data_IF_899681815093
#
_entry.id   IF_899681815093
#
_cell.length_a   1.000
_cell.length_b   1.000
_cell.length_c   1.000
_cell.angle_alpha   90.00
_cell.angle_beta   90.00
_cell.angle_gamma   90.00
#
_symmetry.space_group_name_H-M   'P 1'
#
loop_
_entity.id
_entity.type
_entity.pdbx_description
1 polymer ?
#
# COMPACT_ATOMS: atom_id res chain seq x y z
N UNK A 1 29.16 60.08 -46.63
CA UNK A 1 29.16 58.61 -46.34
C UNK A 1 28.09 58.45 -45.09
N UNK A 2 26.88 58.51 -45.12
CA UNK A 2 25.53 58.00 -44.45
C UNK A 2 25.16 56.39 -44.72
N UNK A 3 25.86 55.97 -43.63
CA UNK A 3 25.14 54.56 -44.21
C UNK A 3 23.50 54.54 -43.19
N UNK A 4 22.65 53.98 -44.22
CA UNK A 4 20.87 53.34 -43.75
C UNK A 4 20.95 53.10 -42.37
N UNK A 5 19.99 53.55 -41.62
CA UNK A 5 20.17 52.26 -40.34
C UNK A 5 18.96 51.10 -40.62
N UNK A 6 18.43 52.01 -41.91
CA UNK A 6 17.08 50.86 -42.62
C UNK A 6 16.74 49.20 -42.45
N UNK A 7 18.18 49.04 -43.25
CA UNK A 7 19.24 47.91 -43.60
C UNK A 7 18.91 46.68 -42.01
N UNK A 8 19.37 47.58 -41.31
CA UNK A 8 19.92 46.78 -40.16
C UNK A 8 18.90 45.91 -39.54
N UNK A 9 17.13 46.56 -39.46
CA UNK A 9 16.00 46.36 -39.23
C UNK A 9 15.87 45.19 -39.54
N UNK A 10 15.74 45.27 -40.68
CA UNK A 10 14.91 44.36 -41.63
C UNK A 10 15.67 42.78 -42.07
N UNK A 11 17.04 42.88 -41.58
CA UNK A 11 17.67 41.46 -40.99
C UNK A 11 17.69 40.61 -40.12
N UNK A 12 17.10 41.71 -38.67
CA UNK A 12 16.97 41.19 -37.30
C UNK A 12 15.14 40.69 -37.12
N UNK A 13 14.40 40.87 -38.16
CA UNK A 13 13.31 40.96 -37.63
C UNK A 13 13.22 39.08 -38.80
N UNK A 14 13.93 39.10 -40.02
CA UNK A 14 13.95 38.28 -41.04
C UNK A 14 14.26 36.92 -40.02
N UNK A 15 15.86 37.21 -39.34
CA UNK A 15 16.21 35.70 -38.53
C UNK A 15 15.30 35.54 -37.34
N UNK A 16 14.46 36.67 -36.58
CA UNK A 16 13.86 36.34 -35.39
C UNK A 16 12.39 35.40 -36.22
N UNK A 17 12.04 35.78 -37.31
CA UNK A 17 10.69 35.25 -38.15
C UNK A 17 11.39 34.28 -38.78
N UNK A 18 12.53 33.45 -38.74
CA UNK A 18 12.54 32.20 -39.38
C UNK A 18 13.47 31.60 -38.02
N UNK A 19 13.59 32.18 -37.40
CA UNK A 19 13.98 31.09 -35.97
C UNK A 19 13.03 30.82 -35.16
N UNK A 20 11.38 31.69 -35.07
CA UNK A 20 10.18 31.41 -34.91
C UNK A 20 9.53 29.97 -35.29
N UNK A 21 9.47 30.02 -36.71
CA UNK A 21 9.06 29.22 -37.94
C UNK A 21 9.73 28.16 -37.67
N UNK A 22 10.88 27.70 -37.03
CA UNK A 22 11.66 26.46 -37.34
C UNK A 22 11.52 25.82 -36.00
N UNK A 23 10.99 26.84 -35.02
CA UNK A 23 11.19 26.34 -33.39
C UNK A 23 9.68 25.98 -33.84
N UNK A 24 8.52 26.46 -34.30
CA UNK A 24 7.06 25.41 -34.28
C UNK A 24 7.13 24.85 -35.39
N UNK A 25 7.79 24.89 -36.41
CA UNK A 25 8.17 23.20 -37.50
C UNK A 25 8.64 22.38 -36.11
N UNK A 26 9.66 22.76 -35.63
CA UNK A 26 9.95 21.36 -34.69
C UNK A 26 9.38 21.40 -33.80
N UNK A 27 8.42 22.11 -32.91
CA UNK A 27 7.49 21.30 -32.07
C UNK A 27 6.09 20.62 -32.82
N UNK A 28 5.89 21.19 -33.78
CA UNK A 28 4.79 19.54 -34.40
C UNK A 28 5.30 18.75 -35.12
N UNK A 29 6.75 18.86 -35.22
CA UNK A 29 7.64 17.61 -35.49
C UNK A 29 7.97 16.41 -34.74
N UNK A 30 8.26 17.25 -33.63
CA UNK A 30 8.69 16.81 -32.27
C UNK A 30 7.10 15.81 -31.71
N UNK A 31 6.35 16.50 -31.66
CA UNK A 31 4.96 15.98 -31.13
C UNK A 31 4.34 14.84 -32.09
N UNK A 32 4.38 15.02 -33.13
CA UNK A 32 4.26 13.95 -34.15
C UNK A 32 4.78 12.35 -34.22
N UNK A 33 5.95 12.86 -33.96
CA UNK A 33 7.20 11.76 -33.47
C UNK A 33 6.54 11.00 -32.39
N UNK A 34 6.14 11.60 -31.12
CA UNK A 34 6.28 10.74 -30.29
C UNK A 34 4.60 10.50 -30.40
N UNK A 35 3.68 10.77 -30.83
CA UNK A 35 2.35 10.70 -31.63
C UNK A 35 2.47 9.48 -32.09
N UNK A 36 3.58 9.16 -33.51
CA UNK A 36 3.62 7.80 -34.08
C UNK A 36 4.39 7.06 -33.21
N UNK A 37 5.40 7.31 -32.35
CA UNK A 37 5.62 6.57 -30.99
C UNK A 37 4.73 5.70 -30.39
N UNK A 38 3.67 6.09 -29.87
CA UNK A 38 2.92 5.86 -28.70
C UNK A 38 1.89 4.74 -29.26
N UNK A 39 1.49 5.19 -30.69
CA UNK A 39 0.20 4.31 -31.41
C UNK A 39 0.79 3.34 -32.66
N UNK A 40 1.99 3.44 -32.94
CA UNK A 40 2.65 2.70 -34.18
C UNK A 40 3.53 1.83 -33.82
N UNK A 41 4.31 1.47 -32.67
CA UNK A 41 4.95 1.01 -31.75
C UNK A 41 6.11 1.14 -32.31
N UNK A 42 7.08 0.42 -31.58
CA UNK A 42 9.02 0.83 -31.88
C UNK A 42 9.35 0.22 -33.13
N UNK A 43 8.49 -0.78 -33.75
CA UNK A 43 9.19 -1.50 -34.97
C UNK A 43 8.49 -0.50 -36.43
N UNK A 44 7.50 0.12 -36.75
CA UNK A 44 7.05 1.89 -37.52
C UNK A 44 8.28 2.55 -37.36
N UNK A 45 7.84 2.67 -36.15
CA UNK A 45 9.40 3.98 -35.81
C UNK A 45 10.64 3.67 -36.16
N UNK A 46 11.31 2.69 -35.99
CA UNK A 46 12.80 2.58 -36.56
C UNK A 46 12.79 2.42 -38.25
N UNK A 47 11.59 2.17 -39.18
CA UNK A 47 11.19 1.85 -40.19
C UNK A 47 11.32 3.43 -41.04
N UNK A 48 10.63 4.52 -40.46
CA UNK A 48 10.59 5.89 -40.51
C UNK A 48 11.87 6.19 -40.29
N UNK A 49 12.70 6.33 -39.51
CA UNK A 49 13.79 7.01 -39.33
C UNK A 49 15.00 6.44 -40.02
N UNK A 50 14.85 5.34 -40.62
CA UNK A 50 15.75 4.12 -41.31
C UNK A 50 15.25 4.90 -43.04
N UNK A 51 14.38 5.59 -43.28
CA UNK A 51 13.95 6.21 -44.58
C UNK A 51 14.19 8.06 -44.72
N UNK A 52 14.56 8.44 -43.41
CA UNK A 52 15.10 10.07 -43.43
C UNK A 52 16.42 10.33 -44.27
N UNK A 53 16.57 11.31 -45.33
CA UNK A 53 17.58 11.60 -45.58
C UNK A 53 17.89 12.36 -44.73
N UNK A 54 19.96 11.72 -44.96
CA UNK A 54 21.00 12.03 -43.83
C UNK A 54 21.08 13.29 -43.13
N UNK A 55 20.87 14.32 -44.05
CA UNK A 55 20.78 16.00 -43.26
C UNK A 55 19.96 15.62 -42.19
N UNK A 56 18.72 15.59 -41.75
CA UNK A 56 17.64 15.60 -41.22
C UNK A 56 18.30 14.84 -40.05
N UNK A 57 18.60 13.56 -40.93
CA UNK A 57 19.01 12.67 -39.11
C UNK A 57 19.95 12.98 -38.21
N UNK A 58 21.17 13.67 -38.99
CA UNK A 58 21.89 14.39 -37.62
C UNK A 58 21.32 15.51 -36.97
N UNK A 59 20.55 16.49 -37.35
CA UNK A 59 20.17 17.55 -36.63
C UNK A 59 19.09 17.14 -35.51
N UNK A 60 18.20 15.43 -35.59
CA UNK A 60 17.48 14.99 -34.94
C UNK A 60 18.40 14.35 -33.80
N UNK A 61 19.58 13.28 -34.24
CA UNK A 61 20.57 12.65 -33.57
C UNK A 61 21.03 13.78 -32.65
N UNK A 62 21.68 14.86 -33.04
CA UNK A 62 22.39 15.82 -32.45
C UNK A 62 21.58 16.45 -31.51
N UNK A 63 20.38 16.84 -31.53
CA UNK A 63 19.13 17.65 -30.74
C UNK A 63 18.46 16.37 -29.88
N UNK A 64 18.68 15.39 -30.17
CA UNK A 64 18.80 13.99 -28.99
C UNK A 64 19.44 13.96 -28.20
N UNK A 65 20.45 13.96 -28.44
CA UNK A 65 21.69 13.79 -27.26
C UNK A 65 22.30 14.93 -26.53
N UNK A 66 21.74 15.69 -26.83
CA UNK A 66 21.92 17.28 -26.18
C UNK A 66 20.96 17.74 -25.17
N UNK A 67 19.92 17.01 -25.02
CA UNK A 67 18.68 16.38 -23.78
C UNK A 67 18.84 15.52 -23.22
N UNK A 68 19.61 14.51 -23.25
CA UNK A 68 19.87 13.21 -22.56
C UNK A 68 20.84 13.80 -21.59
N UNK A 69 20.53 15.35 -20.72
CA UNK A 69 21.63 15.43 -19.47
C UNK A 69 21.24 14.21 -18.50
N UNK A 70 22.43 13.78 -17.92
CA UNK A 70 22.55 12.81 -16.57
C UNK A 70 20.89 13.18 -15.83
N UNK A 71 19.88 14.49 -15.94
CA UNK A 71 19.02 14.66 -15.31
C UNK A 71 17.79 13.92 -16.03
N UNK A 72 17.64 14.00 -16.99
CA UNK A 72 16.35 12.90 -17.97
C UNK A 72 16.76 11.81 -18.46
N UNK A 73 17.77 11.18 -18.00
CA UNK A 73 18.32 9.69 -17.57
C UNK A 73 18.62 9.44 -16.09
N UNK A 74 18.22 10.24 -15.32
CA UNK A 74 17.90 10.28 -13.71
C UNK A 74 16.39 10.08 -13.79
N UNK A 75 15.47 10.99 -14.23
CA UNK A 75 14.18 10.92 -13.91
C UNK A 75 13.89 9.96 -14.94
N UNK A 76 14.33 9.13 -16.12
CA UNK A 76 14.06 7.60 -17.50
C UNK A 76 14.34 6.96 -15.82
N UNK A 77 15.11 7.00 -15.31
CA UNK A 77 15.47 5.53 -14.32
C UNK A 77 14.82 5.70 -13.12
N UNK A 78 14.19 6.79 -12.59
CA UNK A 78 13.15 7.15 -11.70
C UNK A 78 11.80 6.69 -12.01
N UNK A 79 11.68 6.89 -13.46
CA UNK A 79 10.25 6.49 -14.46
C UNK A 79 10.40 5.37 -15.07
N UNK A 80 11.22 4.40 -14.24
CA UNK A 80 11.45 2.79 -14.41
C UNK A 80 10.14 2.63 -13.47
N UNK A 81 9.23 2.12 -13.70
CA UNK A 81 7.64 2.29 -13.57
C UNK A 81 7.84 1.67 -11.76
N UNK A 82 7.82 2.95 -11.28
CA UNK A 82 7.04 3.01 -9.70
C UNK A 82 5.98 1.68 -9.79
N UNK A 83 5.87 0.68 -8.94
CA UNK A 83 4.95 -0.46 -8.84
C UNK A 83 3.55 -0.42 -8.39
N UNK A 84 2.98 -0.30 -9.70
CA UNK A 84 1.01 -0.31 -9.03
C UNK A 84 0.92 -1.36 -8.04
N UNK A 85 -0.51 -0.93 -7.32
CA UNK A 85 -0.96 -1.51 -6.40
C UNK A 85 -1.49 -3.49 -6.82
N UNK A 86 -1.63 -3.04 -7.95
CA UNK A 86 -1.84 -4.52 -8.71
C UNK A 86 -0.89 -4.68 -9.02
N UNK A 87 0.55 -4.77 -9.12
CA UNK A 87 1.65 -5.29 -9.76
C UNK A 87 1.98 -5.90 -7.85
N UNK A 88 2.28 -5.02 -6.82
CA UNK A 88 2.55 -5.33 -5.57
C UNK A 88 1.61 -6.74 -5.32
N UNK A 89 0.48 -6.63 -5.52
CA UNK A 89 -0.40 -7.46 -4.49
C UNK A 89 -0.22 -9.22 -5.82
N UNK A 90 0.07 -8.67 -7.20
CA UNK A 90 0.29 -9.85 -7.72
C UNK A 90 1.61 -10.84 -7.87
N UNK A 91 2.29 -9.79 -7.06
CA UNK A 91 3.92 -10.11 -6.81
C UNK A 91 3.64 -11.15 -5.45
N UNK A 92 3.47 -10.59 -4.28
CA UNK A 92 3.32 -11.53 -2.62
C UNK A 92 2.37 -12.68 -3.37
N UNK A 93 1.14 -12.75 -4.05
CA UNK A 93 0.45 -13.85 -4.07
C UNK A 93 1.56 -14.73 -5.27
N UNK A 94 1.80 -14.32 -6.34
CA UNK A 94 3.44 -15.19 -6.88
C UNK A 94 4.28 -15.90 -6.55
N UNK A 95 4.75 -14.85 -5.56
CA UNK A 95 6.08 -15.57 -4.48
C UNK A 95 5.55 -16.44 -3.44
N UNK A 96 4.84 -16.21 -2.98
CA UNK A 96 4.49 -17.82 -1.84
C UNK A 96 3.27 -18.83 -2.67
N UNK A 97 2.89 -18.62 -4.22
CA UNK A 97 2.94 -19.33 -4.83
C UNK A 97 3.83 -20.45 -4.97
N UNK A 98 4.86 -19.93 -5.73
CA UNK A 98 6.41 -20.71 -6.11
C UNK A 98 6.81 -21.34 -4.68
N UNK A 99 6.74 -20.84 -3.27
CA UNK A 99 6.80 -20.93 -2.10
C UNK A 99 5.93 -22.40 -1.43
N UNK A 100 5.09 -23.14 -2.84
CA UNK A 100 4.52 -23.98 -2.49
C UNK A 100 2.84 -23.88 -1.48
N UNK A 101 2.33 -22.79 -1.47
CA UNK A 101 1.30 -22.17 -1.02
C UNK A 101 -0.16 -22.47 -2.29
N UNK A 102 -1.31 -22.54 -0.98
CA UNK A 102 -2.51 -22.39 -1.95
C UNK A 102 -2.56 -21.33 -1.90
N UNK A 103 -3.10 -20.75 -3.69
CA UNK A 103 -3.65 -19.22 -2.97
C UNK A 103 -5.18 -19.33 -2.84
N UNK A 104 -5.65 -18.96 -1.84
CA UNK A 104 -7.29 -18.85 -2.14
C UNK A 104 -8.20 -17.38 -2.12
N UNK A 105 -9.45 -17.18 -2.28
CA UNK A 105 -9.96 -15.58 -2.12
C UNK A 105 -10.25 -15.57 -0.83
N UNK A 106 -10.60 -14.08 -0.63
CA UNK A 106 -10.51 -13.20 0.59
C UNK A 106 -12.21 -13.41 0.38
N UNK A 107 -11.88 -14.31 2.23
CA UNK A 107 -13.08 -14.43 3.16
C UNK A 107 -14.29 -13.00 2.72
N UNK A 108 -15.43 -13.18 2.91
CA UNK A 108 -16.47 -11.73 3.37
C UNK A 108 -16.31 -11.01 4.24
N UNK A 109 -16.39 -9.99 4.56
CA UNK A 109 -15.59 -8.74 4.94
C UNK A 109 -16.89 -9.15 7.11
N UNK A 110 -18.32 -9.98 6.41
CA UNK A 110 -19.15 -10.18 7.21
C UNK A 110 -19.05 -10.95 7.66
N UNK A 111 -18.61 -11.90 9.20
CA UNK A 111 -18.63 -13.06 9.36
C UNK A 111 -20.59 -12.98 9.89
N UNK A 112 -21.15 -14.00 9.30
CA UNK A 112 -23.02 -14.58 9.36
C UNK A 112 -22.39 -15.34 10.87
N UNK A 113 -21.71 -16.28 11.01
CA UNK A 113 -21.99 -17.50 12.03
C UNK A 113 -20.51 -17.48 13.11
N UNK A 114 -20.00 -16.92 13.55
CA UNK A 114 -18.76 -16.39 14.37
C UNK A 114 -19.46 -15.56 15.63
N UNK A 115 -19.79 -16.42 16.62
CA UNK A 115 -20.25 -15.16 17.73
C UNK A 115 -19.34 -14.75 18.21
N UNK A 116 -17.89 -15.08 18.47
CA UNK A 116 -16.78 -13.56 18.94
C UNK A 116 -16.34 -12.52 18.30
N UNK A 117 -16.49 -12.60 16.23
CA UNK A 117 -16.12 -11.45 15.70
C UNK A 117 -17.16 -11.00 14.92
N UNK A 118 -17.78 -9.78 14.73
CA UNK A 118 -18.74 -9.40 13.74
C UNK A 118 -18.26 -8.97 12.50
N UNK A 119 -16.99 -8.91 12.22
CA UNK A 119 -16.34 -8.61 10.84
C UNK A 119 -14.85 -8.95 11.08
N UNK A 120 -14.30 -9.66 9.77
CA UNK A 120 -13.60 -9.93 9.35
C UNK A 120 -12.03 -9.21 10.22
N UNK A 121 -11.87 -9.17 10.83
CA UNK A 121 -10.73 -8.09 11.18
C UNK A 121 -8.92 -8.33 11.09
N UNK A 122 -8.91 -9.61 10.59
CA UNK A 122 -7.74 -10.04 10.15
C UNK A 122 -7.57 -11.23 9.21
N UNK A 123 -6.59 -11.24 8.36
CA UNK A 123 -6.56 -12.44 7.64
C UNK A 123 -6.38 -13.96 7.89
N UNK A 124 -6.25 -14.07 9.11
CA UNK A 124 -6.68 -15.52 9.71
C UNK A 124 -7.84 -15.61 10.23
N UNK A 125 -8.96 -14.30 10.34
CA UNK A 125 -10.28 -14.93 10.68
C UNK A 125 -10.92 -16.19 10.05
N UNK A 126 -10.62 -16.24 8.90
CA UNK A 126 -11.21 -17.65 7.75
C UNK A 126 -10.80 -18.55 8.23
N UNK A 127 -9.52 -18.61 8.93
CA UNK A 127 -8.89 -20.42 9.29
C UNK A 127 -8.27 -20.32 10.55
N UNK A 128 -9.43 -19.85 11.50
CA UNK A 128 -9.76 -19.66 12.96
C UNK A 128 -9.76 -21.75 13.18
N UNK A 129 -10.49 -22.34 12.54
CA UNK A 129 -11.37 -23.81 13.08
C UNK A 129 -9.40 -24.54 12.63
N UNK A 130 -8.51 -23.93 11.86
CA UNK A 130 -7.63 -25.00 11.36
C UNK A 130 -6.15 -24.85 12.29
N UNK A 131 -6.25 -23.40 12.76
CA UNK A 131 -5.45 -23.48 14.26
C UNK A 131 -5.77 -23.52 15.70
N UNK A 132 -7.20 -24.03 15.79
CA UNK A 132 -7.68 -25.01 16.75
C UNK A 132 -8.48 -26.04 16.72
N UNK A 133 -7.59 -26.54 15.45
CA UNK A 133 -7.66 -28.17 14.96
C UNK A 133 -9.02 -28.77 14.75
N UNK A 134 -10.02 -27.75 14.87
CA UNK A 134 -11.29 -28.34 14.94
C UNK A 134 -11.58 -28.84 13.17
N UNK A 135 -10.55 -28.36 12.40
CA UNK A 135 -11.03 -28.41 10.90
C UNK A 135 -9.42 -29.12 10.27
N UNK A 136 -9.31 -29.60 9.32
CA UNK A 136 -8.40 -29.84 8.46
C UNK A 136 -8.05 -28.77 7.28
N UNK A 137 -7.14 -28.16 7.53
CA UNK A 137 -6.68 -27.09 6.61
C UNK A 137 -6.89 -27.95 5.17
N UNK A 138 -7.29 -27.39 4.32
CA UNK A 138 -7.17 -27.09 2.72
C UNK A 138 -5.60 -27.65 2.16
N UNK A 139 -4.58 -26.76 2.46
CA UNK A 139 -3.56 -27.17 2.22
C UNK A 139 -2.80 -26.72 3.20
N UNK A 140 -1.53 -27.52 3.80
CA UNK A 140 -0.53 -26.85 4.87
C UNK A 140 -0.14 -25.54 5.10
N UNK A 141 -0.27 -25.09 3.71
CA UNK A 141 0.44 -23.44 3.00
C UNK A 141 -0.60 -23.02 2.56
N UNK A 142 -1.02 -22.02 2.79
CA UNK A 142 -2.67 -21.10 1.93
C UNK A 142 -1.71 -19.72 2.22
N UNK A 143 -2.10 -18.89 1.20
CA UNK A 143 -1.85 -17.12 0.98
C UNK A 143 -3.06 -16.49 0.20
N UNK A 144 -3.20 -15.34 0.42
CA UNK A 144 -4.30 -14.62 -0.03
C UNK A 144 -3.99 -13.03 0.46
N UNK A 145 -5.05 -12.21 0.00
CA UNK A 145 -5.09 -11.13 -0.14
C UNK A 145 -6.48 -10.87 0.62
N UNK A 146 -6.78 -10.43 1.94
CA UNK A 146 -8.08 -10.38 2.99
C UNK A 146 -8.37 -8.96 3.17
N UNK A 147 -9.54 -8.94 2.53
CA UNK A 147 -10.42 -7.70 2.72
C UNK A 147 -11.01 -7.29 4.62
N UNK A 148 -9.98 -6.54 5.21
CA UNK A 148 -10.33 -6.77 6.63
C UNK A 148 -11.13 -5.06 7.10
N UNK A 149 -12.16 -5.21 8.26
CA UNK A 149 -12.53 -4.21 8.84
C UNK A 149 -12.23 -4.01 10.39
N UNK A 150 -11.65 -2.81 10.26
CA UNK A 150 -11.59 -2.31 11.79
C UNK A 150 -12.22 -1.36 12.57
N UNK A 151 -13.22 -1.79 12.87
CA UNK A 151 -14.47 -0.45 13.56
C UNK A 151 -15.12 -0.99 14.45
N UNK A 152 -14.39 -1.65 15.37
CA UNK A 152 -15.64 -1.77 16.55
C UNK A 152 -14.55 -3.20 17.41
N UNK A 153 -14.61 -2.76 18.69
CA UNK A 153 -14.20 -4.12 19.22
C UNK A 153 -13.08 -3.90 19.82
N UNK A 154 -11.68 -4.87 20.01
CA UNK A 154 -10.48 -4.43 20.26
C UNK A 154 -9.52 -4.14 19.21
N UNK A 155 -9.75 -3.96 17.93
CA UNK A 155 -9.64 -3.01 16.64
C UNK A 155 -10.37 -2.24 16.57
N UNK A 156 -10.35 -0.96 17.06
CA UNK A 156 -11.03 -0.02 16.15
C UNK A 156 -10.16 0.88 15.60
N UNK A 157 -10.13 1.29 14.03
CA UNK A 157 -9.43 2.72 13.59
C UNK A 157 -10.21 3.86 13.27
N UNK A 158 -11.92 3.45 13.93
CA UNK A 158 -12.38 4.07 12.82
C UNK A 158 -12.40 6.22 13.19
N UNK A 159 -12.03 6.37 14.39
CA UNK A 159 -11.92 7.77 15.43
C UNK A 159 -10.45 8.09 14.07
N UNK A 160 -9.05 7.49 13.93
CA UNK A 160 -8.01 7.80 13.62
C UNK A 160 -8.37 8.18 12.13
N UNK A 161 -9.48 7.25 11.54
CA UNK A 161 -9.05 7.11 9.47
C UNK A 161 -9.52 9.20 9.31
N UNK A 162 -9.03 9.06 8.22
CA UNK A 162 -8.52 10.72 7.52
C UNK A 162 -7.91 11.67 8.69
N UNK A 163 -7.43 11.34 9.95
CA UNK A 163 -6.83 12.19 10.76
C UNK A 163 -5.21 11.52 10.46
N UNK A 164 -4.83 10.86 10.26
CA UNK A 164 -3.40 10.28 9.89
C UNK A 164 -3.22 9.96 8.35
N UNK A 165 -2.38 8.93 8.51
CA UNK A 165 -1.57 8.78 7.27
C UNK A 165 -1.88 7.91 6.96
N UNK A 166 -2.24 6.75 7.72
CA UNK A 166 -2.44 4.98 7.15
C UNK A 166 -3.37 4.42 7.63
N UNK A 167 -4.08 4.74 8.78
CA UNK A 167 -5.76 3.64 9.29
C UNK A 167 -6.45 4.24 8.30
N UNK A 168 -6.96 2.82 8.12
CA UNK A 168 -8.80 2.72 7.49
C UNK A 168 -9.53 1.73 7.77
N UNK A 169 -10.85 2.35 7.54
CA UNK A 169 -11.95 1.45 7.93
C UNK A 169 -11.90 -0.26 7.52
N UNK A 170 -11.59 0.05 5.94
CA UNK A 170 -11.46 -1.14 5.54
C UNK A 170 -10.08 -1.21 4.90
N UNK A 171 -9.31 -2.42 4.85
CA UNK A 171 -8.17 -2.23 4.25
C UNK A 171 -7.76 -3.72 3.93
N UNK A 172 -6.60 -3.89 3.25
CA UNK A 172 -6.05 -5.28 2.28
C UNK A 172 -5.30 -5.61 3.11
N UNK A 173 -5.17 -6.94 3.37
CA UNK A 173 -4.30 -7.68 4.01
C UNK A 173 -3.77 -8.76 3.62
N UNK A 174 -2.01 -9.07 3.10
CA UNK A 174 -1.89 -9.52 2.22
C UNK A 174 -1.03 -10.77 3.58
N UNK A 175 -1.73 -12.12 3.08
CA UNK A 175 -1.53 -12.74 4.38
C UNK A 175 -0.84 -14.68 3.62
N UNK A 176 -0.16 -14.84 4.71
CA UNK A 176 0.51 -16.19 4.33
C UNK A 176 0.66 -17.11 5.56
N UNK A 177 -0.27 -17.99 5.47
CA UNK A 177 -0.14 -18.97 6.98
C UNK A 177 0.82 -20.59 6.42
N UNK A 178 1.01 -21.00 7.58
CA UNK A 178 1.39 -22.67 7.78
C UNK A 178 0.63 -22.89 8.59
N UNK A 179 0.04 -24.56 8.58
CA UNK A 179 -0.77 -25.31 9.74
C UNK A 179 -0.09 -26.38 9.78
N UNK A 180 0.96 -26.23 10.80
CA UNK A 180 2.03 -27.44 11.25
C UNK A 180 2.57 -28.02 10.19
N UNK A 181 3.42 -27.10 9.41
CA UNK A 181 4.82 -27.52 8.04
C UNK A 181 5.89 -26.49 8.58
N UNK A 182 5.98 -25.45 7.80
CA UNK A 182 7.05 -24.34 8.69
C UNK A 182 6.92 -23.86 9.47
N UNK A 183 7.52 -22.76 10.20
CA UNK A 183 7.74 -21.89 11.50
C UNK A 183 8.28 -20.93 11.21
N UNK A 184 8.95 -21.17 12.58
CA UNK A 184 9.58 -19.36 12.37
C UNK A 184 10.52 -18.63 11.73
N UNK A 185 11.92 -20.10 11.47
CA UNK A 185 12.77 -20.03 10.54
C UNK A 185 12.04 -19.42 8.99
N UNK A 186 11.49 -20.22 8.57
CA UNK A 186 10.75 -20.25 6.94
C UNK A 186 10.21 -19.09 7.33
N UNK A 187 9.62 -18.48 7.26
CA UNK A 187 8.25 -17.13 7.54
C UNK A 187 9.21 -16.01 7.60
N UNK A 188 10.51 -16.16 8.37
CA UNK A 188 11.12 -15.01 8.79
C UNK A 188 12.21 -14.47 7.35
N UNK A 189 12.59 -15.92 6.69
CA UNK A 189 13.04 -16.46 5.69
C UNK A 189 12.60 -15.68 4.41
N UNK A 190 11.10 -16.43 3.81
CA UNK A 190 10.02 -15.74 3.43
C UNK A 190 9.91 -14.12 3.74
N UNK A 191 9.92 -13.55 4.15
CA UNK A 191 9.83 -11.88 4.38
C UNK A 191 10.81 -11.68 4.20
N UNK A 192 11.91 -11.30 4.77
CA UNK A 192 13.25 -11.29 4.29
C UNK A 192 13.53 -11.26 2.34
N UNK A 193 13.05 -12.07 2.07
CA UNK A 193 13.66 -12.51 0.78
C UNK A 193 12.68 -11.43 -0.32
N UNK A 194 11.21 -11.86 0.41
CA UNK A 194 10.27 -11.07 -0.41
C UNK A 194 10.49 -9.45 -0.38
N UNK A 195 11.12 -8.89 0.93
CA UNK A 195 10.78 -7.12 1.09
C UNK A 195 12.44 -7.05 0.19
N UNK A 196 13.40 -7.65 0.32
CA UNK A 196 14.83 -7.16 -0.07
C UNK A 196 15.06 -7.84 -1.79
N UNK A 197 14.75 -8.85 -2.04
CA UNK A 197 15.00 -9.39 -3.46
C UNK A 197 14.14 -9.10 -3.80
N UNK A 198 13.04 -9.83 -4.48
CA UNK A 198 11.44 -8.79 -5.00
C UNK A 198 10.93 -7.86 -4.86
N UNK A 199 10.60 -6.85 -3.43
CA UNK A 199 10.74 -5.37 -3.14
C UNK A 199 11.70 -4.59 -3.54
N UNK A 200 12.79 -5.01 -3.55
CA UNK A 200 14.08 -4.08 -3.46
C UNK A 200 14.26 -2.62 -2.83
N UNK A 201 13.09 -3.44 -1.04
CA UNK A 201 13.57 -2.38 -0.50
C UNK A 201 14.60 -2.23 0.26
N UNK A 202 15.39 -0.97 -0.08
CA UNK A 202 16.80 -1.17 1.24
C UNK A 202 16.55 -1.76 2.64
N UNK A 203 17.72 -2.11 2.24
CA UNK A 203 18.21 -3.27 4.39
C UNK A 203 18.39 -2.13 5.25
N UNK A 204 19.06 -1.06 4.57
CA UNK A 204 19.10 -0.46 5.94
C UNK A 204 17.44 0.70 6.48
N UNK A 205 16.32 1.16 5.57
CA UNK A 205 15.37 1.35 5.93
C UNK A 205 14.35 0.54 6.57
N UNK A 206 14.88 -1.07 6.81
CA UNK A 206 14.24 -2.40 8.02
C UNK A 206 14.69 -2.10 9.23
N UNK A 207 13.57 -2.15 10.22
CA UNK A 207 13.58 -2.72 11.59
C UNK A 207 12.81 -3.86 12.16
N UNK A 208 13.29 -4.41 13.11
CA UNK A 208 12.59 -5.21 13.04
C UNK A 208 12.04 -5.78 14.65
N UNK A 209 11.29 -6.17 15.25
CA UNK A 209 10.85 -6.32 16.85
C UNK A 209 10.73 -7.79 17.20
N UNK A 210 10.85 -8.37 18.00
CA UNK A 210 10.61 -9.31 18.69
C UNK A 210 10.23 -9.39 20.07
N UNK A 211 9.49 -10.61 20.38
CA UNK A 211 8.56 -10.35 21.65
C UNK A 211 9.75 -10.52 22.82
N UNK A 212 9.46 -9.81 24.28
CA UNK A 212 10.83 -9.51 25.16
C UNK A 212 10.10 -10.68 26.28
N UNK A 213 9.38 -11.39 26.52
CA UNK A 213 8.38 -12.02 27.04
C UNK A 213 7.83 -11.41 28.28
N UNK A 214 6.92 -12.16 28.86
CA UNK A 214 5.88 -11.52 29.98
C UNK A 214 6.31 -12.32 31.39
N UNK A 215 6.69 -11.77 32.12
CA UNK A 215 6.65 -12.96 33.56
C UNK A 215 5.72 -13.15 34.16
N UNK A 216 4.48 -12.24 34.00
CA UNK A 216 3.54 -12.56 34.61
C UNK A 216 2.39 -13.95 34.41
N UNK A 217 2.52 -13.63 33.05
CA UNK A 217 2.14 -14.82 32.26
C UNK A 217 3.21 -16.37 31.93
N UNK A 218 4.16 -16.33 32.86
CA UNK A 218 5.54 -17.24 32.53
C UNK A 218 5.96 -17.73 31.24
N UNK A 219 5.86 -16.27 30.51
CA UNK A 219 6.35 -16.24 28.51
C UNK A 219 7.71 -15.88 28.54
N UNK A 220 8.37 -16.51 27.91
CA UNK A 220 10.09 -16.18 27.38
C UNK A 220 10.36 -15.19 26.76
N UNK A 221 11.09 -14.75 26.54
CA UNK A 221 11.36 -13.80 25.39
C UNK A 221 11.61 -14.70 24.26
N UNK A 222 11.48 -14.09 22.94
CA UNK A 222 11.62 -14.79 21.68
C UNK A 222 12.89 -14.82 21.43
N UNK A 223 13.95 -15.92 21.86
CA UNK A 223 15.13 -15.73 21.35
C UNK A 223 15.46 -16.49 20.16
N UNK A 224 14.20 -17.50 19.71
CA UNK A 224 14.50 -18.44 18.87
C UNK A 224 14.16 -17.72 17.55
N UNK A 225 13.20 -16.38 17.83
CA UNK A 225 12.88 -15.55 16.30
C UNK A 225 14.32 -14.44 16.29
N UNK A 226 14.72 -13.46 17.51
CA UNK A 226 16.13 -12.87 17.49
C UNK A 226 17.47 -13.73 16.53
N UNK A 227 17.43 -14.82 16.98
CA UNK A 227 18.94 -15.64 16.40
C UNK A 227 18.36 -15.71 14.83
N UNK A 228 17.30 -16.18 14.32
CA UNK A 228 16.79 -15.92 12.99
C UNK A 228 16.86 -14.46 12.34
N UNK A 229 16.42 -13.79 12.85
CA UNK A 229 16.90 -12.46 12.18
C UNK A 229 18.29 -12.13 12.55
N UNK A 230 19.13 -12.52 13.12
CA UNK A 230 20.64 -11.99 13.13
C UNK A 230 20.94 -12.89 11.93
N UNK A 231 20.76 -13.61 11.33
CA UNK A 231 21.25 -14.09 10.19
C UNK A 231 21.05 -13.20 8.92
N UNK A 232 19.93 -12.34 9.06
CA UNK A 232 19.38 -10.95 7.99
C UNK A 232 19.91 -9.76 8.13
N UNK A 233 19.48 -9.43 9.61
CA UNK A 233 19.77 -8.06 9.72
C UNK A 233 20.71 -7.72 11.08
N UNK A 234 21.40 -6.56 11.11
CA UNK A 234 22.40 -6.34 12.16
C UNK A 234 21.44 -6.03 13.46
N UNK A 235 22.48 -6.49 14.80
CA UNK A 235 21.30 -6.51 15.97
C UNK A 235 21.22 -5.14 16.53
N UNK A 236 21.26 -4.66 16.32
CA UNK A 236 21.03 -3.23 16.47
C UNK A 236 19.72 -2.62 15.88
N UNK A 237 19.05 -2.99 14.92
CA UNK A 237 17.81 -3.38 14.22
C UNK A 237 16.81 -4.53 14.62
N UNK A 238 17.37 -5.05 15.70
CA UNK A 238 16.25 -6.02 16.19
C UNK A 238 16.14 -5.78 17.69
N UNK A 239 14.84 -5.16 17.97
CA UNK A 239 14.05 -4.19 19.02
C UNK A 239 13.35 -5.35 19.65
N UNK A 240 13.30 -5.56 21.15
CA UNK A 240 12.66 -6.20 22.26
C UNK A 240 11.00 -5.32 22.16
N UNK A 241 10.18 -5.95 22.06
CA UNK A 241 8.59 -5.25 22.43
C UNK A 241 7.92 -5.93 22.95
N UNK A 242 7.22 -5.26 23.50
CA UNK A 242 6.48 -6.03 24.67
C UNK A 242 5.20 -6.60 24.49
N UNK A 243 4.35 -6.89 25.32
CA UNK A 243 3.28 -7.86 24.61
C UNK A 243 2.41 -7.44 24.39
N UNK A 244 2.20 -5.87 24.53
CA UNK A 244 1.18 -5.22 23.83
C UNK A 244 1.15 -5.01 22.00
N UNK A 245 2.58 -4.58 21.82
CA UNK A 245 2.99 -5.24 20.53
C UNK A 245 3.72 -6.32 19.70
N UNK A 246 4.00 -7.20 20.93
CA UNK A 246 4.95 -8.38 19.99
C UNK A 246 4.02 -9.55 20.57
N UNK A 247 3.04 -9.76 21.13
CA UNK A 247 2.10 -10.75 21.26
C UNK A 247 0.67 -10.67 20.86
N UNK A 248 0.33 -11.41 19.92
CA UNK A 248 -0.69 -10.84 19.11
C UNK A 248 -1.86 -11.96 19.46
N UNK A 249 -3.33 -11.58 19.77
CA UNK A 249 -4.48 -12.34 20.27
C UNK A 249 -5.30 -11.57 18.87
N UNK A 250 -6.08 -12.75 18.72
CA UNK A 250 -7.54 -12.70 17.98
C UNK A 250 -8.63 -11.85 18.68
N UNK A 251 -8.57 -11.92 19.83
CA UNK A 251 -9.65 -11.05 20.75
C UNK A 251 -9.72 -11.40 22.18
N UNK A 252 -10.20 -11.50 23.07
CA UNK A 252 -10.68 -11.97 24.33
C UNK A 252 -10.03 -13.64 24.15
N UNK A 253 -10.61 -14.22 23.31
CA UNK A 253 -10.31 -15.55 23.59
C UNK A 253 -9.97 -15.81 22.25
N UNK A 254 -8.88 -17.39 21.95
CA UNK A 254 -8.91 -17.88 20.77
C UNK A 254 -7.15 -18.11 20.60
N UNK A 255 -7.08 -18.72 19.41
CA UNK A 255 -5.52 -18.73 18.99
C UNK A 255 -4.53 -17.21 19.20
N UNK A 256 -3.32 -17.51 19.75
CA UNK A 256 -2.22 -16.54 20.05
C UNK A 256 -1.32 -16.63 20.40
N UNK A 257 0.23 -15.73 19.85
CA UNK A 257 1.47 -15.97 19.87
C UNK A 257 2.58 -14.74 20.19
N UNK A 258 3.15 -14.98 20.29
CA UNK A 258 4.59 -14.05 20.21
C UNK A 258 4.48 -14.08 18.61
N UNK A 259 4.62 -12.44 18.54
CA UNK A 259 5.04 -12.41 16.99
C UNK A 259 5.91 -11.36 16.47
N UNK A 260 6.52 -10.84 15.79
CA UNK A 260 7.73 -10.13 15.04
C UNK A 260 7.30 -9.14 14.30
N UNK A 261 7.78 -8.22 14.55
CA UNK A 261 6.63 -6.83 12.99
C UNK A 261 8.26 -6.79 12.53
N UNK A 262 7.73 -6.37 11.18
CA UNK A 262 8.79 -5.48 10.39
C UNK A 262 8.28 -4.53 9.94
N UNK A 263 9.33 -3.32 9.43
CA UNK A 263 8.91 -1.69 10.19
C UNK A 263 9.99 -1.37 9.46
N UNK A 264 8.99 -0.42 8.02
CA UNK A 264 10.15 0.42 7.46
C UNK A 264 10.02 1.91 7.91
N UNK A 265 11.62 2.55 7.99
CA UNK A 265 11.12 3.89 7.90
C UNK A 265 11.53 4.41 6.39
N UNK A 266 10.57 5.56 6.15
CA UNK A 266 10.56 5.75 5.03
C UNK A 266 10.87 7.47 5.29
N UNK A 267 11.58 7.95 6.08
CA UNK A 267 11.72 9.21 5.88
C UNK A 267 12.69 9.56 4.98
N UNK A 268 13.43 10.87 5.06
CA UNK A 268 14.78 11.58 4.02
C UNK A 268 15.78 10.94 4.97
N UNK A 269 16.68 11.20 3.88
CA UNK A 269 18.37 11.05 4.92
C UNK A 269 18.57 11.71 5.73
N UNK A 270 17.89 13.10 5.96
CA UNK A 270 18.52 14.28 6.92
C UNK A 270 17.60 13.93 7.58
N UNK A 271 16.31 13.44 7.42
CA UNK A 271 15.30 13.12 8.69
C UNK A 271 16.09 11.96 9.71
N UNK A 272 16.68 10.89 8.56
CA UNK A 272 17.67 9.85 9.25
C UNK A 272 18.86 10.04 10.39
N UNK A 273 19.64 11.20 9.44
CA UNK A 273 20.70 11.34 10.11
C UNK A 273 20.51 12.47 11.74
N UNK A 274 19.49 12.91 11.72
CA UNK A 274 18.95 13.81 12.77
C UNK A 274 18.52 12.79 13.82
N UNK A 275 17.73 11.82 13.86
CA UNK A 275 17.05 10.78 14.64
C UNK A 275 17.10 9.12 14.22
N UNK A 276 17.49 8.78 15.11
CA UNK A 276 17.84 6.95 14.49
C UNK A 276 16.14 6.52 14.27
N UNK A 277 15.65 5.51 13.81
CA UNK A 277 14.62 5.10 13.04
C UNK A 277 14.39 4.02 14.42
N UNK A 278 15.37 3.40 14.92
CA UNK A 278 15.25 2.48 15.94
C UNK A 278 14.41 3.64 17.25
N UNK A 279 14.64 4.65 17.45
CA UNK A 279 14.16 5.41 18.80
C UNK A 279 12.44 5.74 18.71
N UNK A 280 11.89 5.42 17.00
CA UNK A 280 10.64 5.42 16.32
C UNK A 280 9.91 4.81 16.31
N UNK A 281 10.65 3.05 15.73
CA UNK A 281 9.50 2.24 16.50
C UNK A 281 8.78 1.98 17.50
N UNK A 282 7.76 1.81 17.10
CA UNK A 282 6.31 1.68 17.99
C UNK A 282 5.60 3.02 18.75
N UNK A 283 6.51 4.43 18.20
CA UNK A 283 5.99 5.42 18.42
C UNK A 283 5.38 6.08 17.72
N UNK A 284 4.42 5.98 17.41
CA UNK A 284 3.09 6.42 16.25
C UNK A 284 4.11 7.28 15.32
N UNK A 285 5.15 7.18 14.93
CA UNK A 285 5.69 8.00 13.85
C UNK A 285 5.42 7.91 12.64
N UNK A 286 4.60 8.62 11.42
CA UNK A 286 3.98 8.20 10.54
C UNK A 286 4.57 8.13 9.36
N UNK A 287 6.05 7.68 9.72
CA UNK A 287 6.75 7.56 8.32
C UNK A 287 7.67 6.15 8.87
N UNK A 288 8.34 5.60 9.98
CA UNK A 288 8.55 4.51 10.70
C UNK A 288 7.52 3.69 11.43
N UNK A 289 7.11 2.92 10.09
CA UNK A 289 5.71 2.76 9.89
C UNK A 289 5.85 0.66 10.35
N UNK A 290 5.22 -0.25 10.82
CA UNK A 290 4.97 -1.44 10.84
C UNK A 290 4.61 -1.61 9.39
N UNK A 291 5.10 -2.47 8.87
CA UNK A 291 3.80 -3.07 7.41
C UNK A 291 3.82 -4.20 7.22
N UNK A 292 4.84 -5.38 8.24
CA UNK A 292 4.01 -6.84 8.44
C UNK A 292 3.93 -7.55 9.77
N UNK A 293 3.37 -7.89 10.17
CA UNK A 293 3.26 -8.71 11.44
C UNK A 293 3.56 -9.91 11.27
N UNK A 294 4.57 -10.54 11.54
CA UNK A 294 4.42 -12.44 11.51
C UNK A 294 4.03 -12.82 12.57
N UNK A 295 3.22 -13.60 13.04
CA UNK A 295 2.38 -14.37 14.38
C UNK A 295 3.26 -15.83 14.27
N UNK A 296 3.59 -16.19 15.30
CA UNK A 296 4.06 -17.77 15.90
C UNK A 296 2.96 -18.17 16.99
N UNK A 297 2.17 -18.48 16.23
CA UNK A 297 0.67 -19.51 17.21
C UNK A 297 1.31 -20.45 17.50
N UNK A 298 1.18 -20.45 18.61
CA UNK A 298 1.52 -21.63 19.75
C UNK A 298 0.50 -21.78 21.16
N UNK A 299 -0.10 -20.58 20.86
CA UNK A 299 -1.04 -20.88 22.19
C UNK A 299 -2.63 -20.75 21.67
N UNK A 300 -3.41 -21.11 22.46
CA UNK A 300 -5.30 -20.54 22.85
C UNK A 300 -5.49 -19.94 24.03
N UNK A 301 -6.11 -18.50 23.90
CA UNK A 301 -6.30 -17.98 24.91
C UNK A 301 -7.88 -18.81 25.52
N UNK A 302 -7.91 -19.06 26.84
CA UNK A 302 -8.66 -19.34 27.46
C UNK A 302 -9.84 -18.49 27.53
N UNK A 303 -11.22 -18.35 27.58
CA UNK A 303 -12.39 -17.36 28.29
C UNK A 303 -11.73 -17.20 29.76
N UNK A 304 -11.27 -17.59 30.51
CA UNK A 304 -10.47 -17.69 32.13
C UNK A 304 -9.25 -16.99 32.27
N UNK A 305 -8.99 -16.51 31.04
CA UNK A 305 -7.67 -15.54 30.52
C UNK A 305 -6.15 -16.41 30.30
N UNK A 306 -6.61 -17.74 30.98
CA UNK A 306 -5.58 -19.20 31.05
C UNK A 306 -5.18 -18.79 29.41
N UNK A 307 -3.70 -19.68 28.86
CA UNK A 307 -3.07 -19.93 28.22
C UNK A 307 -3.11 -21.56 27.66
N UNK A 308 -3.10 -22.10 27.04
CA UNK A 308 -3.34 -23.54 26.42
C UNK A 308 -2.56 -23.77 25.21
N UNK A 309 -1.51 -24.30 25.07
CA UNK A 309 -0.74 -24.88 23.79
C UNK A 309 -1.63 -25.40 22.63
N UNK A 310 -1.33 -25.04 21.66
CA UNK A 310 -2.16 -25.43 20.65
C UNK A 310 -1.33 -27.20 20.25
N UNK A 311 -2.29 -27.91 19.43
CA UNK A 311 -2.16 -29.24 19.06
C UNK A 311 -0.61 -28.98 17.86
N UNK A 312 -0.66 -27.69 17.32
CA UNK A 312 0.51 -27.84 16.52
C UNK A 312 1.06 -26.25 16.61
N UNK A 313 2.38 -26.01 15.60
CA UNK A 313 2.55 -24.60 15.26
C UNK A 313 2.03 -24.61 14.17
N UNK A 314 2.19 -22.95 14.28
CA UNK A 314 1.32 -22.30 13.56
C UNK A 314 2.58 -21.07 13.24
N UNK A 315 2.25 -20.73 11.39
CA UNK A 315 2.11 -19.36 11.10
C UNK A 315 0.75 -18.47 10.51
N UNK A 316 1.18 -17.39 11.00
CA UNK A 316 -0.04 -16.42 10.44
C UNK A 316 0.59 -14.80 10.52
N UNK A 317 0.28 -14.45 9.28
CA UNK A 317 1.29 -13.30 9.02
C UNK A 317 0.52 -12.27 8.16
N UNK A 318 0.23 -11.16 8.66
CA UNK A 318 -0.70 -10.35 7.90
C UNK A 318 0.33 -8.68 7.72
N UNK A 319 0.72 -8.61 6.29
CA UNK A 319 1.01 -7.44 5.64
C UNK A 319 0.16 -6.23 5.08
N UNK A 320 0.31 -5.18 5.76
CA UNK A 320 -0.58 -3.59 5.35
C UNK A 320 -0.16 -3.30 3.75
N UNK A 321 -1.43 -3.78 2.66
CA UNK A 321 -0.89 -3.89 1.90
C UNK A 321 -1.16 -2.50 1.24
N UNK A 322 -2.14 -1.35 1.60
CA UNK A 322 -2.00 -0.16 1.74
C UNK A 322 -0.34 0.47 2.11
N UNK A 323 -0.08 0.24 3.63
CA UNK A 323 1.15 0.66 4.00
C UNK A 323 2.39 0.31 3.05
N UNK A 324 2.27 -1.13 2.63
CA UNK A 324 3.11 -1.39 1.59
C UNK A 324 3.34 -0.56 0.28
N UNK A 325 2.25 -0.48 -0.42
CA UNK A 325 2.19 0.28 -1.55
C UNK A 325 3.08 1.91 -1.12
N UNK A 326 2.41 2.44 -0.29
CA UNK A 326 3.01 3.80 0.70
C UNK A 326 4.76 3.77 0.84
N UNK A 327 5.14 2.71 0.87
CA UNK A 327 6.63 2.70 1.16
C UNK A 327 6.92 1.95 -0.74
N UNK A 328 7.04 1.35 -0.95
CA UNK A 328 7.09 0.81 -2.38
C UNK A 328 7.08 2.14 -3.48
N UNK A 329 6.43 2.87 -3.40
CA UNK A 329 5.51 4.06 -4.00
C UNK A 329 6.04 5.27 -3.63
N UNK A 330 7.07 5.34 -2.90
CA UNK A 330 7.88 6.59 -1.75
C UNK A 330 6.68 8.07 -1.70
N UNK A 331 5.97 7.37 -1.23
CA UNK A 331 4.82 7.99 -0.65
C UNK A 331 4.50 8.60 0.91
N UNK A 332 4.75 9.47 1.45
CA UNK A 332 4.17 10.12 2.81
C UNK A 332 3.06 9.44 3.63
N UNK A 333 2.01 9.17 2.65
CA UNK A 333 0.59 8.87 3.14
C UNK A 333 0.26 7.61 2.07
N UNK A 334 -0.82 6.88 2.79
CA UNK A 334 -1.52 5.64 2.12
C UNK A 334 -2.36 6.63 0.79
N UNK A 335 -2.63 7.50 1.49
CA UNK A 335 -4.25 8.35 0.65
C UNK A 335 -3.50 9.03 -0.36
N UNK A 336 -2.08 8.79 -0.74
CA UNK A 336 -1.19 9.71 -1.86
C UNK A 336 -0.93 8.21 -2.65
N UNK A 337 -1.21 7.14 -2.28
CA UNK A 337 -1.02 6.12 -3.79
C UNK A 337 -2.24 5.73 -4.51
N UNK A 338 -1.90 4.68 -5.67
CA UNK A 338 -2.66 4.80 -6.49
C UNK A 338 -3.70 3.81 -6.32
N UNK A 339 -3.75 3.48 -4.55
CA UNK A 339 -4.94 2.63 -4.09
C UNK A 339 -6.10 4.06 -4.08
N UNK A 340 -5.84 5.24 -3.84
CA UNK A 340 -7.02 6.21 -3.03
C UNK A 340 -6.96 7.11 -4.26
N UNK A 341 -5.81 7.49 -5.10
CA UNK A 341 -5.71 8.90 -5.92
C UNK A 341 -6.60 8.85 -6.94
N UNK A 342 -7.26 7.73 -7.24
CA UNK A 342 -8.27 7.62 -8.75
C UNK A 342 -9.59 8.18 -7.47
N UNK A 343 -9.72 7.65 -6.92
CA UNK A 343 -11.33 8.12 -5.91
C UNK A 343 -11.23 9.26 -5.42
N UNK A 344 -9.78 9.69 -4.66
CA UNK A 344 -10.01 11.67 -4.57
C UNK A 344 -9.93 11.92 -5.62
N UNK A 345 -9.63 12.12 -6.92
CA UNK A 345 -9.82 12.89 -8.04
C UNK A 345 -10.96 13.09 -8.11
N UNK A 346 -11.94 11.64 -8.07
CA UNK A 346 -13.48 11.50 -8.45
C UNK A 346 -14.08 12.07 -7.50
N UNK A 347 -13.62 12.71 -6.24
CA UNK A 347 -13.99 13.47 -5.15
C UNK A 347 -14.27 15.09 -5.47
N UNK A 348 -12.77 14.94 -5.57
CA UNK A 348 -12.47 16.74 -6.19
C UNK A 348 -13.16 16.84 -7.59
N UNK A 349 -13.62 16.13 -8.24
CA UNK A 349 -14.26 16.79 -9.64
C UNK A 349 -16.46 17.01 -8.86
N UNK A 350 -16.32 16.13 -8.22
CA UNK A 350 -17.80 16.26 -7.55
C UNK A 350 -18.01 17.50 -6.67
N UNK A 351 -16.67 17.76 -5.81
CA UNK A 351 -16.86 18.78 -4.69
C UNK A 351 -16.43 20.08 -5.52
N UNK A 352 -15.46 20.02 -6.47
CA UNK A 352 -14.74 21.58 -6.69
C UNK A 352 -13.49 22.03 -6.16
N UNK A 353 -13.24 21.10 -4.98
CA UNK A 353 -12.31 21.24 -3.73
C UNK A 353 -10.84 20.49 -3.89
N UNK A 354 -9.67 21.13 -3.86
CA UNK A 354 -8.33 20.55 -4.17
C UNK A 354 -8.27 19.66 -3.04
N UNK A 355 -7.61 17.92 -3.36
CA UNK A 355 -6.85 17.73 -2.19
C UNK A 355 -5.27 18.52 -2.03
N UNK A 356 -4.81 18.68 -1.30
CA UNK A 356 -3.59 19.01 -0.69
C UNK A 356 -2.47 18.18 0.36
N UNK A 357 -3.28 17.42 0.80
CA UNK A 357 -2.50 16.90 1.69
C UNK A 357 -2.39 16.84 3.38
N UNK A 358 -2.81 17.93 3.45
CA UNK A 358 -2.37 18.67 4.47
C UNK A 358 -3.09 17.75 5.76
N UNK A 359 -2.94 17.72 6.69
CA UNK A 359 -3.12 16.35 7.53
C UNK A 359 -4.49 16.93 8.67
N UNK A 360 -3.83 18.23 8.96
CA UNK A 360 -5.31 19.19 9.65
C UNK A 360 -5.98 19.65 8.86
N UNK A 361 -6.11 20.00 7.82
CA UNK A 361 -7.11 20.55 6.76
C UNK A 361 -8.39 19.60 7.07
N UNK A 362 -9.56 20.22 7.69
CA UNK A 362 -11.23 19.79 7.50
C UNK A 362 -11.56 19.34 6.02
N UNK A 363 -11.07 20.12 4.95
CA UNK A 363 -11.48 19.72 3.56
C UNK A 363 -10.39 17.89 3.36
N UNK A 364 -9.04 18.27 3.54
CA UNK A 364 -8.61 17.06 3.18
C UNK A 364 -8.82 15.72 4.30
N UNK A 365 -9.23 16.03 5.66
CA UNK A 365 -9.51 14.95 6.44
C UNK A 365 -11.12 14.59 5.85
N UNK A 366 -12.01 15.27 5.10
CA UNK A 366 -13.41 14.96 4.64
C UNK A 366 -13.38 14.33 3.41
N UNK A 367 -12.15 14.47 2.32
CA UNK A 367 -11.54 13.50 1.16
C UNK A 367 -11.49 12.08 2.01
N UNK A 368 -10.00 12.07 2.55
CA UNK A 368 -9.58 10.74 3.06
C UNK A 368 -10.86 9.76 3.93
N UNK A 369 -11.48 10.76 4.68
CA UNK A 369 -12.44 9.62 5.12
C UNK A 369 -13.47 9.40 4.18
N UNK A 370 -14.37 10.08 3.30
CA UNK A 370 -14.91 9.61 1.95
C UNK A 370 -14.20 8.31 1.08
N UNK A 371 -12.91 8.63 0.87
CA UNK A 371 -12.71 7.86 -0.23
C UNK A 371 -11.84 6.30 0.96
N UNK A 372 -11.82 6.42 2.15
CA UNK A 372 -11.72 5.30 2.94
C UNK A 372 -13.15 4.34 3.09
N UNK A 373 -14.39 5.27 3.32
CA UNK A 373 -15.91 4.99 3.72
C UNK A 373 -16.43 4.20 2.70
N UNK A 374 -16.23 4.72 1.83
CA UNK A 374 -17.17 4.10 0.28
C UNK A 374 -16.48 2.77 -0.12
N UNK A 375 -14.92 2.31 0.21
CA UNK A 375 -14.37 1.30 0.27
C UNK A 375 -15.21 0.23 0.87
N UNK A 376 -15.31 0.43 2.24
CA UNK A 376 -15.84 -0.43 3.37
C UNK A 376 -16.82 -0.58 3.28
N UNK A 377 -18.06 0.49 2.89
CA UNK A 377 -19.76 0.07 2.54
C UNK A 377 -19.96 -0.26 0.91
N UNK A 378 -19.28 -0.24 0.29
CA UNK A 378 -18.85 -1.14 -0.65
C UNK A 378 -18.98 -2.32 -1.38
N UNK A 379 -17.86 -2.50 -0.42
CA UNK A 379 -17.56 -4.29 -0.01
C UNK A 379 -18.61 -4.76 0.55
N UNK A 380 -18.71 -4.61 1.90
CA UNK A 380 -19.98 -4.70 3.11
C UNK A 380 -20.90 -5.51 2.06
N UNK A 381 -21.58 -4.21 1.57
CA UNK A 381 -23.03 -4.30 0.56
C UNK A 381 -22.36 -5.86 -0.82
N UNK A 382 -21.53 -5.65 -1.23
CA UNK A 382 -20.86 -7.10 -2.39
C UNK A 382 -21.28 -8.18 -2.02
N UNK A 383 -20.38 -8.08 -0.61
CA UNK A 383 -20.76 -9.41 0.46
C UNK A 383 -21.48 -9.67 1.22
N UNK A 384 -23.01 -9.19 0.25
CA UNK A 384 -24.38 -9.17 1.09
C UNK A 384 -24.76 -8.29 2.31
N UNK A 385 -24.14 -7.82 3.19
CA UNK A 385 -24.38 -6.96 4.36
C UNK A 385 -24.77 -5.67 3.72
N UNK A 386 -26.26 -5.05 4.07
CA UNK A 386 -26.71 -4.21 3.93
C UNK A 386 -27.07 -3.39 5.23
N UNK A 387 -26.77 -1.77 4.86
CA UNK A 387 -27.08 -1.12 5.74
C UNK A 387 -28.49 -1.07 6.29
N UNK A 388 -28.29 -1.18 8.03
CA UNK A 388 -29.32 -1.79 8.85
C UNK A 388 -29.65 -1.21 10.15
N UNK A 389 -30.77 -1.14 11.42
CA UNK A 389 -30.60 -0.75 12.51
C UNK A 389 -29.53 -1.32 13.74
N UNK A 390 -29.53 -2.52 13.08
CA UNK A 390 -28.73 -3.58 13.94
C UNK A 390 -27.59 -4.60 13.77
N UNK A 391 -26.76 -4.74 15.00
CA UNK A 391 -25.68 -5.89 14.41
C UNK A 391 -24.69 -5.29 13.17
N UNK A 392 -24.33 -6.14 12.37
CA UNK A 392 -23.50 -5.56 11.56
C UNK A 392 -23.99 -4.28 10.39
N UNK A 393 -25.02 -4.52 9.71
CA UNK A 393 -25.60 -3.41 9.49
C UNK A 393 -25.60 -2.12 9.81
N UNK A 394 -25.78 -1.87 11.35
CA UNK A 394 -25.63 -0.74 12.11
C UNK A 394 -24.11 -0.32 11.91
N UNK A 395 -23.20 -0.99 12.22
CA UNK A 395 -21.87 -0.55 12.12
C UNK A 395 -21.13 0.13 10.25
N UNK A 396 -22.27 -0.95 9.18
CA UNK A 396 -21.75 -0.35 8.24
C UNK A 396 -22.77 1.18 7.83
N UNK A 397 -24.23 1.29 8.47
CA UNK A 397 -24.64 2.69 8.51
C UNK A 397 -23.89 3.59 8.68
N UNK A 398 -23.34 3.28 10.09
CA UNK A 398 -22.61 4.52 11.14
C UNK A 398 -21.51 5.49 10.17
N UNK A 399 -20.61 3.74 9.66
CA UNK A 399 -19.85 4.45 8.33
C UNK A 399 -20.29 5.22 7.10
N UNK A 400 -21.51 4.68 6.65
CA UNK A 400 -22.10 5.04 5.47
C UNK A 400 -22.55 7.11 6.02
N UNK A 401 -22.95 7.39 7.06
CA UNK A 401 -23.76 8.51 7.58
C UNK A 401 -22.49 9.25 7.90
N UNK A 402 -21.58 8.82 8.24
CA UNK A 402 -20.18 9.68 8.83
C UNK A 402 -19.68 10.17 7.20
N UNK A 403 -19.30 9.43 5.89
CA UNK A 403 -19.16 9.59 5.19
C UNK A 403 -20.19 10.88 4.53
N UNK A 404 -21.27 10.94 4.45
CA UNK A 404 -22.42 12.18 4.08
C UNK A 404 -22.37 13.05 4.61
N UNK A 405 -21.96 13.08 6.53
CA UNK A 405 -21.84 14.13 7.69
C UNK A 405 -20.43 15.00 6.85
N UNK A 406 -19.60 14.30 6.93
CA UNK A 406 -18.44 15.00 6.24
C UNK A 406 -18.22 15.52 5.04
N UNK A 407 -18.97 14.84 4.17
CA UNK A 407 -19.31 15.48 2.73
C UNK A 407 -19.83 16.56 2.73
N UNK A 408 -21.08 16.59 2.94
CA UNK A 408 -22.05 18.31 3.68
C UNK A 408 -21.20 19.03 3.75
N UNK A 409 -20.38 18.99 5.01
CA UNK A 409 -20.17 19.74 5.75
C UNK A 409 -19.04 20.49 5.52
N UNK A 410 -17.98 20.18 5.25
CA UNK A 410 -16.49 20.15 4.94
C UNK A 410 -16.59 20.32 3.03
N UNK A 411 -17.07 19.48 2.52
CA UNK A 411 -17.21 19.46 0.69
C UNK A 411 -18.14 20.26 0.18
N UNK A 412 -19.36 20.35 1.25
CA UNK A 412 -20.69 21.02 0.30
C UNK A 412 -21.31 20.28 -0.35
N UNK A 413 -20.80 19.00 -0.68
CA UNK A 413 -22.02 18.12 -1.47
C UNK A 413 -23.57 18.04 -0.56
N UNK A 414 -24.22 18.42 -1.52
CA UNK A 414 -26.18 18.30 -0.74
C UNK A 414 -26.51 17.19 -1.64
N UNK A 415 -26.33 16.72 -2.55
CA UNK A 415 -27.30 15.76 -3.55
C UNK A 415 -26.60 14.11 -3.34
N UNK A 416 -27.17 13.50 -3.44
CA UNK A 416 -26.65 12.29 -3.64
C UNK A 416 -25.38 12.09 -4.68
N UNK A 417 -24.43 11.37 -4.21
CA UNK A 417 -23.10 10.98 -4.97
C UNK A 417 -22.31 9.99 -5.11
N UNK A 418 -22.34 9.31 -3.68
CA UNK A 418 -21.49 8.17 -3.71
C UNK A 418 -21.11 6.64 -4.26
N UNK A 419 -22.77 7.17 -5.30
CA UNK A 419 -22.46 5.92 -6.01
C UNK A 419 -21.70 5.79 -7.43
N UNK A 420 -21.16 7.25 -7.54
CA UNK A 420 -20.20 7.61 -8.84
C UNK A 420 -19.20 6.99 -8.40
N UNK A 421 -18.99 7.30 -6.94
CA UNK A 421 -17.06 6.73 -6.33
C UNK A 421 -17.19 5.04 -6.73
N UNK A 422 -18.56 3.95 -6.68
CA UNK A 422 -18.44 3.25 -6.61
C UNK A 422 -17.92 2.39 -8.21
N UNK A 423 -18.23 3.20 -8.96
CA UNK A 423 -17.85 3.51 -10.59
C UNK A 423 -16.33 3.00 -10.54
N UNK A 424 -15.58 3.92 -9.94
CA UNK A 424 -14.11 4.19 -9.74
C UNK A 424 -13.58 3.35 -9.06
N UNK A 425 -14.42 2.88 -7.79
CA UNK A 425 -13.85 1.53 -6.98
C UNK A 425 -13.30 0.30 -7.43
N UNK A 426 -14.85 0.06 -8.29
CA UNK A 426 -14.84 -1.57 -9.21
C UNK A 426 -13.64 -1.34 -10.18
N UNK A 427 -13.02 -0.04 -10.86
CA UNK A 427 -12.29 0.12 -11.93
C UNK A 427 -10.58 -1.16 -10.85
N UNK A 428 -10.65 -0.19 -9.90
CA UNK A 428 -9.37 -0.31 -9.47
C UNK A 428 -9.24 -2.02 -8.43
N UNK A 429 -10.25 -2.25 -7.97
CA UNK A 429 -10.52 -3.19 -7.06
C UNK A 429 -11.34 -4.27 -7.83
N UNK A 430 -12.03 -4.17 -8.45
CA UNK A 430 -13.20 -5.25 -8.81
C UNK A 430 -12.73 -6.24 -9.75
N UNK A 431 -11.81 -6.55 -10.33
CA UNK A 431 -10.85 -7.64 -10.50
C UNK A 431 -10.26 -8.93 -9.39
N UNK A 432 -10.38 -8.20 -7.98
CA UNK A 432 -10.00 -8.96 -6.91
C UNK A 432 -10.61 -9.50 -5.73
N UNK A 433 -11.79 -8.76 -5.76
CA UNK A 433 -12.93 -8.99 -4.80
C UNK A 433 -14.02 -9.25 -5.24
#
# INVERSE_FOLDING_TARGET
NQKNPKVIFYHGHLINSVRNTCVFIYEIAMNWVLFCQSILGNKVYQCILNNCPNQYFIIISKSLNLRTSNKAIANRKKAQSMMTSQQIRKQFLDFFKEKGHLIVPSAPIVLKDDPTLMFSNSGMTQFKDYFLGYKDPKAPRIADTQKCLRVSGKHNDLDDVGRDTYHHTMFEMLGNWSFGDYFKKEAIDFAWELLTEVYKIPKENLYVTIFEGDASENLDRDSEAYNFWKAHISEDRIINGNKKDNFWEMGESGPCGPCSEIHIDIRSAEEKAKVSGLDLVNNDHPQVVEVWNLVFMEFNRKADGSLEKLPARHVDTGMGFERLCMALQGKSSNYDTDVFTPLIAKVEELSGKKYTGILEDEKDIAIRVLVDHIRAVSFAIADGQLPSNGGAGYVIRRILRRAISYSYRFLGIKEPFLFELVAVLRNEMGDFF
#
